data_IF_367955693102
#
_entry.id   IF_367955693102
#
_cell.length_a   1.000
_cell.length_b   1.000
_cell.length_c   1.000
_cell.angle_alpha   90.00
_cell.angle_beta   90.00
_cell.angle_gamma   90.00
#
_symmetry.space_group_name_H-M   'P 1'
#
loop_
_entity.id
_entity.type
_entity.pdbx_description
1 polymer ?
#
# COMPACT_ATOMS: atom_id res chain seq x y z
N UNK A 1 37.98 13.49 -53.81
CA UNK A 1 38.98 14.72 -54.74
C UNK A 1 38.88 15.29 -53.53
N UNK A 2 40.82 15.30 -52.61
CA UNK A 2 41.26 15.85 -52.65
C UNK A 2 41.99 16.60 -51.37
N UNK A 3 42.09 16.83 -50.53
CA UNK A 3 43.56 16.61 -49.88
C UNK A 3 44.02 17.29 -49.04
N UNK A 4 44.85 16.84 -47.94
CA UNK A 4 46.25 17.16 -47.90
C UNK A 4 46.25 17.83 -46.53
N UNK A 5 46.88 17.01 -45.14
CA UNK A 5 48.15 17.28 -45.02
C UNK A 5 48.34 19.16 -44.28
N UNK A 6 49.16 18.94 -42.94
CA UNK A 6 50.41 19.47 -42.73
C UNK A 6 50.27 19.84 -41.64
N UNK A 7 51.01 18.74 -40.73
CA UNK A 7 52.55 19.13 -39.94
C UNK A 7 52.39 20.37 -39.28
N UNK A 8 52.36 20.67 -38.04
CA UNK A 8 53.66 21.06 -36.94
C UNK A 8 53.79 20.71 -36.24
N UNK A 9 54.92 20.36 -35.35
CA UNK A 9 55.64 20.02 -34.31
C UNK A 9 56.19 21.30 -33.19
N UNK A 10 55.35 21.35 -32.38
CA UNK A 10 56.27 22.34 -31.51
C UNK A 10 56.55 21.72 -29.37
N UNK A 11 57.79 20.97 -29.81
CA UNK A 11 58.06 20.42 -28.48
C UNK A 11 58.23 22.13 -27.73
N UNK A 12 57.86 21.87 -26.33
CA UNK A 12 58.13 22.54 -25.14
C UNK A 12 58.09 21.88 -24.09
N UNK A 13 59.29 21.35 -23.79
CA UNK A 13 59.58 21.06 -22.33
C UNK A 13 59.05 22.04 -21.13
N UNK A 14 58.69 21.85 -20.25
CA UNK A 14 58.08 22.33 -19.35
C UNK A 14 58.51 21.06 -18.17
N UNK A 15 59.34 21.12 -17.55
CA UNK A 15 59.32 20.55 -16.13
C UNK A 15 58.90 21.08 -15.04
N UNK A 16 57.42 20.43 -14.98
CA UNK A 16 56.81 20.56 -13.57
C UNK A 16 57.10 19.95 -12.11
N UNK A 17 57.73 19.91 -11.38
CA UNK A 17 57.63 19.01 -9.84
C UNK A 17 56.64 18.79 -9.47
N UNK A 18 56.10 17.68 -9.61
CA UNK A 18 54.74 17.31 -8.92
C UNK A 18 55.79 16.68 -7.75
N UNK A 19 55.29 17.31 -6.44
CA UNK A 19 55.25 16.76 -5.35
C UNK A 19 54.31 15.80 -4.90
N UNK A 20 55.06 14.95 -4.88
CA UNK A 20 54.24 13.32 -4.10
C UNK A 20 54.35 13.75 -2.67
N UNK A 21 53.01 14.33 -2.10
CA UNK A 21 52.19 14.34 -1.04
C UNK A 21 51.02 12.86 -1.04
N UNK A 22 52.34 11.55 -1.04
CA UNK A 22 51.19 10.27 -0.74
C UNK A 22 51.03 10.63 0.89
N UNK A 23 49.42 11.30 1.27
CA UNK A 23 49.76 11.09 2.28
C UNK A 23 48.98 9.50 2.40
N UNK A 24 49.52 8.26 3.25
CA UNK A 24 49.71 7.50 3.40
C UNK A 24 48.14 7.31 4.06
N UNK A 25 47.02 6.99 3.82
CA UNK A 25 45.79 6.85 4.56
C UNK A 25 46.29 5.39 5.57
N UNK A 26 46.40 6.04 6.35
CA UNK A 26 46.45 4.60 7.62
C UNK A 26 45.50 3.86 7.88
N UNK A 27 44.91 2.56 6.31
CA UNK A 27 44.05 1.46 6.53
C UNK A 27 43.72 1.26 8.11
N UNK A 28 44.77 1.00 8.58
CA UNK A 28 44.81 0.19 10.02
C UNK A 28 43.62 0.96 11.32
N UNK A 29 43.79 1.94 11.16
CA UNK A 29 43.27 3.39 11.90
C UNK A 29 41.67 3.20 11.46
N UNK A 30 41.65 3.37 10.17
CA UNK A 30 39.84 3.36 9.91
C UNK A 30 39.48 1.98 10.42
N UNK A 31 40.04 0.79 10.33
CA UNK A 31 39.57 -0.08 10.59
C UNK A 31 39.59 -0.54 11.84
N UNK A 32 40.31 0.01 12.98
CA UNK A 32 40.10 0.41 14.08
C UNK A 32 38.57 1.20 15.12
N UNK A 33 38.85 1.86 14.50
CA UNK A 33 37.40 3.47 14.92
C UNK A 33 36.47 3.07 14.08
N UNK A 34 35.90 1.21 12.88
CA UNK A 34 34.77 1.00 12.64
C UNK A 34 34.74 0.07 13.76
N UNK A 35 35.28 -0.80 14.30
CA UNK A 35 34.93 -1.99 15.04
C UNK A 35 35.09 -1.20 16.10
N UNK A 36 35.26 0.03 16.85
CA UNK A 36 35.01 0.90 17.79
C UNK A 36 33.83 1.55 17.96
N UNK A 37 32.96 2.05 16.54
CA UNK A 37 31.27 2.41 16.98
C UNK A 37 30.28 1.30 16.68
N UNK A 38 31.19 -0.29 16.10
CA UNK A 38 30.38 -1.13 15.80
C UNK A 38 31.02 -2.15 16.94
N UNK A 39 30.51 -1.97 18.34
CA UNK A 39 30.23 -2.82 19.23
C UNK A 39 29.14 -3.13 19.21
N UNK A 40 28.99 -4.11 18.41
CA UNK A 40 27.57 -5.26 18.67
C UNK A 40 28.15 -6.19 19.23
N UNK A 41 28.04 -5.82 20.50
CA UNK A 41 27.88 -7.73 21.83
C UNK A 41 27.45 -8.09 20.66
N UNK A 42 28.02 -9.51 20.67
CA UNK A 42 28.02 -10.97 20.03
C UNK A 42 27.02 -11.26 20.60
N UNK A 43 25.97 -11.57 20.15
CA UNK A 43 24.67 -11.72 20.91
C UNK A 43 25.36 -13.19 21.39
N UNK A 44 24.79 -13.30 22.76
CA UNK A 44 24.57 -14.64 23.19
C UNK A 44 23.96 -16.00 22.53
N UNK A 45 24.33 -17.12 22.65
CA UNK A 45 24.03 -18.52 21.53
C UNK A 45 22.31 -18.34 20.89
N UNK A 46 21.15 -17.41 21.60
CA UNK A 46 20.05 -17.35 21.51
C UNK A 46 19.75 -16.04 20.54
N UNK A 47 20.33 -14.85 20.47
CA UNK A 47 20.14 -13.53 19.85
C UNK A 47 19.70 -13.60 18.11
N UNK A 48 18.54 -13.34 17.35
CA UNK A 48 18.54 -13.65 15.98
C UNK A 48 19.27 -12.49 15.53
N UNK A 49 19.82 -12.71 14.61
CA UNK A 49 20.72 -12.03 13.23
C UNK A 49 19.32 -11.32 12.72
N UNK A 50 20.42 -9.94 12.18
CA UNK A 50 19.40 -8.94 11.83
C UNK A 50 18.75 -9.28 10.51
N UNK A 51 19.11 -10.48 9.78
CA UNK A 51 18.86 -10.58 8.89
C UNK A 51 17.61 -12.02 9.03
N UNK A 52 17.43 -12.51 9.88
CA UNK A 52 16.80 -13.32 10.21
C UNK A 52 14.83 -12.49 11.13
N UNK A 53 15.53 -11.55 12.11
CA UNK A 53 14.70 -10.80 12.13
C UNK A 53 14.03 -9.75 11.07
N UNK A 54 14.17 -9.19 10.21
CA UNK A 54 13.87 -8.96 8.76
C UNK A 54 13.32 -9.75 7.97
N UNK A 55 13.32 -11.35 8.29
CA UNK A 55 12.47 -12.04 7.51
C UNK A 55 11.32 -12.46 8.52
N UNK A 56 11.72 -12.82 9.40
CA UNK A 56 10.52 -13.18 10.37
C UNK A 56 9.59 -11.64 10.58
N UNK A 57 9.87 -10.75 10.58
CA UNK A 57 8.88 -9.90 9.73
C UNK A 57 7.62 -10.06 7.98
N UNK A 58 8.60 -10.00 7.38
CA UNK A 58 8.07 -10.40 6.45
C UNK A 58 7.51 -11.18 6.19
N UNK A 59 7.73 -12.38 6.51
CA UNK A 59 6.40 -13.42 6.90
C UNK A 59 5.27 -13.25 7.82
N UNK A 60 5.38 -12.50 8.82
CA UNK A 60 4.17 -11.18 9.91
C UNK A 60 3.32 -11.01 9.00
N UNK A 61 3.99 -9.65 7.94
CA UNK A 61 3.42 -8.76 6.99
C UNK A 61 2.61 -9.45 5.72
N UNK A 62 3.56 -10.80 5.21
CA UNK A 62 3.09 -11.81 4.22
C UNK A 62 1.58 -12.14 4.72
N UNK A 63 1.85 -12.52 6.03
CA UNK A 63 0.67 -13.53 6.81
C UNK A 63 -0.77 -12.60 6.78
N UNK A 64 -0.30 -11.42 7.31
CA UNK A 64 -1.22 -9.92 7.40
C UNK A 64 -2.03 -9.66 6.69
N UNK A 65 -1.46 -9.26 5.38
CA UNK A 65 -1.62 -8.80 4.17
C UNK A 65 -2.32 -9.70 3.09
N UNK A 66 -1.93 -11.25 3.11
CA UNK A 66 -2.85 -12.38 2.90
C UNK A 66 -3.77 -12.53 3.11
N UNK A 67 -4.30 -12.58 4.64
CA UNK A 67 -5.24 -12.77 5.57
C UNK A 67 -6.33 -11.23 5.44
N UNK A 68 -5.77 -10.03 5.62
CA UNK A 68 -7.06 -9.04 5.22
C UNK A 68 -7.38 -9.22 4.16
N UNK A 69 -6.55 -8.94 2.97
CA UNK A 69 -6.70 -9.34 1.47
C UNK A 69 -7.99 -10.41 1.22
N UNK A 70 -7.82 -11.73 1.56
CA UNK A 70 -8.72 -12.96 1.72
C UNK A 70 -10.47 -12.25 2.28
N UNK A 71 -10.32 -11.32 3.57
CA UNK A 71 -11.06 -10.97 4.30
C UNK A 71 -11.71 -10.22 3.49
N UNK A 72 -11.01 -9.27 2.89
CA UNK A 72 -11.96 -8.19 1.94
C UNK A 72 -12.47 -8.39 0.96
N UNK A 73 -12.15 -9.58 0.25
CA UNK A 73 -12.81 -10.53 -1.19
C UNK A 73 -13.50 -11.41 -0.68
N UNK A 74 -14.18 -11.79 0.38
CA UNK A 74 -15.24 -12.56 0.71
C UNK A 74 -16.71 -12.29 0.29
N UNK A 75 -17.43 -12.06 0.33
CA UNK A 75 -18.79 -12.49 0.04
C UNK A 75 -19.39 -11.38 1.30
N UNK A 76 -19.60 -10.22 0.74
CA UNK A 76 -20.43 -9.35 2.24
C UNK A 76 -18.92 -9.59 3.14
N UNK A 77 -17.89 -9.53 2.49
CA UNK A 77 -16.82 -9.01 3.32
C UNK A 77 -16.56 -7.37 3.79
N UNK A 78 -17.03 -6.71 3.01
CA UNK A 78 -17.25 -5.43 3.11
C UNK A 78 -18.52 -5.11 3.62
N UNK A 79 -19.60 -5.63 2.91
CA UNK A 79 -21.37 -5.36 3.13
C UNK A 79 -21.34 -5.77 4.32
N UNK A 80 -20.86 -6.30 5.19
CA UNK A 80 -20.84 -6.72 6.99
C UNK A 80 -20.18 -6.56 7.97
N UNK A 81 -19.07 -6.03 7.41
CA UNK A 81 -18.07 -5.29 8.06
C UNK A 81 -17.93 -3.80 7.96
N UNK A 82 -18.53 -3.63 9.53
CA UNK A 82 -18.93 -2.13 9.50
C UNK A 82 -17.74 -1.36 9.82
N UNK A 83 -16.38 -1.65 9.90
CA UNK A 83 -15.10 -0.83 9.79
C UNK A 83 -15.10 -0.46 8.14
N UNK A 84 -15.21 -1.53 7.07
CA UNK A 84 -14.88 -1.06 5.82
C UNK A 84 -16.27 -0.99 4.83
N UNK A 85 -17.39 -1.36 5.23
CA UNK A 85 -18.31 -0.82 4.68
C UNK A 85 -18.55 0.15 3.85
N UNK A 86 -18.75 -0.08 2.77
CA UNK A 86 -18.94 1.32 1.43
C UNK A 86 -20.30 2.04 2.07
N UNK A 87 -20.39 3.11 2.53
CA UNK A 87 -21.79 3.72 2.74
C UNK A 87 -22.03 4.36 0.87
N UNK A 88 -23.46 5.11 1.27
CA UNK A 88 -23.99 5.23 -0.21
C UNK A 88 -22.51 7.08 -0.59
N UNK A 89 -22.50 6.87 -1.60
CA UNK A 89 -21.25 8.05 -2.07
C UNK A 89 -21.95 9.50 -1.08
N UNK A 90 -20.76 9.72 -0.38
CA UNK A 90 -21.39 11.38 0.33
C UNK A 90 -21.87 12.22 -0.75
N UNK A 91 -21.03 12.64 -1.78
CA UNK A 91 -21.38 13.81 -2.80
C UNK A 91 -23.13 13.18 -2.82
N UNK A 92 -23.24 12.02 -3.36
CA UNK A 92 -24.48 11.48 -3.86
C UNK A 92 -25.68 11.35 -2.67
N UNK A 93 -25.38 11.80 -1.58
CA UNK A 93 -26.22 11.85 0.11
C UNK A 93 -27.86 12.30 -0.54
N UNK A 94 -27.84 13.56 -1.37
CA UNK A 94 -29.10 14.20 -1.90
C UNK A 94 -29.75 13.31 -3.13
N UNK A 95 -29.21 12.67 -3.62
CA UNK A 95 -29.63 11.47 -4.50
C UNK A 95 -30.58 10.54 -3.57
N UNK A 96 -29.63 9.83 -2.32
CA UNK A 96 -30.51 8.65 -1.65
C UNK A 96 -31.49 9.48 -0.80
N UNK A 97 -31.65 10.48 -0.26
CA UNK A 97 -32.25 11.24 0.49
C UNK A 97 -34.03 11.63 -0.49
N UNK A 98 -33.52 12.06 -1.65
CA UNK A 98 -34.73 12.21 -2.91
C UNK A 98 -35.51 11.00 -3.22
N UNK A 99 -34.59 9.63 -3.61
CA UNK A 99 -35.19 8.28 -3.62
C UNK A 99 -36.07 7.64 -2.47
N UNK A 100 -35.29 7.77 -0.87
CA UNK A 100 -36.18 7.42 -0.02
C UNK A 100 -37.20 8.17 0.53
N UNK A 101 -37.50 9.58 0.30
CA UNK A 101 -38.96 10.13 0.51
C UNK A 101 -39.98 9.57 -1.09
N UNK A 102 -39.15 9.52 -1.83
CA UNK A 102 -40.36 8.61 -3.05
C UNK A 102 -40.63 6.81 -2.61
N UNK A 103 -39.95 6.32 -1.77
CA UNK A 103 -40.08 4.99 -1.69
C UNK A 103 -39.55 3.90 -2.27
N UNK A 104 -38.44 4.25 -2.86
CA UNK A 104 -37.55 3.26 -3.28
C UNK A 104 -36.52 3.00 -2.63
N UNK A 105 -36.64 2.84 -1.19
CA UNK A 105 -35.63 1.88 -0.51
C UNK A 105 -35.32 0.86 -0.80
N UNK A 106 -35.87 0.01 -1.29
CA UNK A 106 -35.60 -1.19 -2.26
C UNK A 106 -34.19 -1.37 -3.12
N UNK A 107 -34.32 0.16 -3.83
CA UNK A 107 -33.47 0.06 -4.71
C UNK A 107 -32.10 0.79 -3.82
N UNK A 108 -32.05 1.51 -3.04
CA UNK A 108 -31.68 1.99 -2.42
C UNK A 108 -30.50 0.81 -2.04
N UNK A 109 -31.10 -0.13 -1.22
CA UNK A 109 -30.70 -1.49 -0.17
C UNK A 109 -29.71 -1.84 -1.13
N UNK A 110 -30.43 -2.28 -2.67
CA UNK A 110 -29.71 -2.97 -3.68
C UNK A 110 -28.67 -1.96 -4.37
N UNK A 111 -28.40 -1.07 -4.47
CA UNK A 111 -27.22 -0.23 -4.85
C UNK A 111 -25.87 -0.52 -3.99
N UNK A 112 -26.36 0.02 -2.43
CA UNK A 112 -25.20 -0.36 -1.62
C UNK A 112 -24.99 -1.76 -1.29
N UNK A 113 -25.84 -2.76 -1.45
CA UNK A 113 -25.00 -3.99 -1.71
C UNK A 113 -23.93 -4.14 -2.52
N UNK A 114 -24.66 -3.60 -4.51
CA UNK A 114 -24.07 -3.91 -5.19
C UNK A 114 -22.51 -3.59 -5.43
N UNK A 115 -22.84 -1.88 -4.63
CA UNK A 115 -21.19 -1.06 -4.65
C UNK A 115 -20.34 -2.07 -3.61
N UNK A 116 -20.72 -2.24 -2.51
CA UNK A 116 -19.75 -3.51 -1.63
C UNK A 116 -19.42 -4.63 -2.29
N UNK A 117 -20.17 -4.93 -3.39
CA UNK A 117 -19.48 -6.52 -3.85
C UNK A 117 -18.72 -5.94 -5.06
N UNK A 118 -19.13 -4.67 -5.40
CA UNK A 118 -17.69 -3.98 -6.09
C UNK A 118 -16.49 -4.31 -5.67
N UNK A 119 -16.54 -3.62 -4.56
CA UNK A 119 -15.20 -3.44 -3.59
C UNK A 119 -13.79 -4.65 -3.72
N UNK A 120 -15.75 -6.23 -3.12
CA UNK A 120 -15.16 -7.18 -3.13
C UNK A 120 -14.44 -8.19 -3.71
N UNK A 121 -15.29 -7.77 -5.32
CA UNK A 121 -14.30 -8.25 -6.38
C UNK A 121 -13.25 -7.90 -6.55
N UNK A 122 -13.37 -6.73 -6.92
CA UNK A 122 -11.67 -5.60 -7.35
C UNK A 122 -10.83 -6.49 -5.85
N UNK A 123 -10.57 -6.31 -4.96
CA UNK A 123 -10.29 -6.65 -3.53
C UNK A 123 -9.73 -8.40 -3.86
N UNK A 124 -9.62 -8.89 -4.79
CA UNK A 124 -9.49 -10.52 -5.16
C UNK A 124 -7.96 -10.31 -5.63
N UNK A 125 -7.42 -8.89 -6.16
CA UNK A 125 -6.30 -8.88 -6.87
C UNK A 125 -5.07 -8.09 -5.84
N UNK A 126 -5.20 -7.51 -5.18
CA UNK A 126 -4.76 -7.22 -3.84
C UNK A 126 -3.71 -7.67 -3.84
N UNK A 127 -3.84 -9.13 -3.03
CA UNK A 127 -2.65 -9.71 -2.27
C UNK A 127 -1.49 -9.95 -2.88
N UNK A 128 -1.30 -10.22 -4.58
CA UNK A 128 0.28 -9.87 -4.67
C UNK A 128 0.74 -9.10 -4.85
N UNK A 129 0.25 -7.77 -4.92
CA UNK A 129 0.49 -6.21 -4.94
C UNK A 129 1.06 -6.00 -3.65
N UNK A 130 0.47 -6.09 -2.12
CA UNK A 130 1.35 -6.14 -1.48
C UNK A 130 2.19 -6.95 -0.88
N UNK A 131 2.10 -8.25 -1.69
CA UNK A 131 3.29 -9.17 -1.04
C UNK A 131 4.34 -8.90 -1.76
N UNK A 132 4.30 -8.43 -2.88
CA UNK A 132 5.45 -7.83 -3.68
C UNK A 132 6.12 -6.74 -2.81
N UNK A 133 5.53 -5.39 -2.55
CA UNK A 133 6.16 -4.40 -1.42
C UNK A 133 6.89 -4.81 -0.50
N UNK A 134 6.32 -5.89 0.37
CA UNK A 134 6.88 -6.83 2.15
C UNK A 134 8.05 -7.35 0.99
N UNK A 135 8.42 -8.20 0.03
CA UNK A 135 9.53 -9.03 -0.52
C UNK A 135 10.69 -8.08 -1.08
N UNK A 136 10.42 -6.56 -1.68
CA UNK A 136 11.14 -5.99 -1.94
C UNK A 136 11.63 -4.57 -0.40
N UNK A 137 11.06 -5.23 0.86
CA UNK A 137 11.48 -4.11 1.66
C UNK A 137 12.64 -4.26 2.28
N UNK A 138 13.49 -3.60 2.56
CA UNK A 138 14.90 -3.14 3.21
C UNK A 138 14.89 -3.72 4.18
N UNK A 139 16.15 -4.10 5.05
CA UNK A 139 16.87 -3.97 6.23
C UNK A 139 16.44 -3.09 7.20
N UNK A 140 16.63 -2.22 6.63
CA UNK A 140 16.83 -0.88 7.20
C UNK A 140 15.31 -0.35 7.41
N UNK A 141 14.41 -0.83 6.42
CA UNK A 141 12.50 -0.41 6.66
C UNK A 141 12.20 -1.38 7.86
N UNK A 142 12.86 -2.53 7.37
CA UNK A 142 12.21 -4.06 8.79
C UNK A 142 12.57 -3.10 9.99
N UNK A 143 13.85 -2.61 10.82
CA UNK A 143 13.85 -2.26 11.69
C UNK A 143 13.16 -1.29 12.53
N UNK A 144 12.65 -0.12 11.22
CA UNK A 144 11.99 1.23 11.22
C UNK A 144 10.68 0.90 11.67
N UNK A 145 9.74 -0.65 11.09
CA UNK A 145 8.81 -0.97 11.10
C UNK A 145 8.56 -1.78 12.58
N UNK A 146 9.77 -2.43 12.66
CA UNK A 146 9.49 -2.80 14.26
C UNK A 146 10.03 -1.90 15.25
N UNK A 147 10.66 -1.09 15.25
CA UNK A 147 11.05 -0.40 16.20
C UNK A 147 9.07 0.79 16.31
N UNK A 148 8.88 0.73 15.38
CA UNK A 148 7.72 1.61 15.26
C UNK A 148 6.71 1.64 16.09
N UNK A 149 5.62 2.21 16.18
CA UNK A 149 4.07 2.00 16.44
C UNK A 149 3.30 1.23 15.87
N UNK A 150 1.76 0.66 16.17
CA UNK A 150 1.26 -0.51 16.16
C UNK A 150 0.91 -0.86 15.03
N UNK A 151 0.72 0.44 13.78
CA UNK A 151 0.37 0.46 12.69
C UNK A 151 1.56 0.81 11.58
N UNK A 152 3.20 1.02 12.07
CA UNK A 152 4.15 0.98 11.45
C UNK A 152 4.14 0.40 10.15
N UNK A 153 3.99 -0.74 9.92
CA UNK A 153 4.06 -1.86 9.14
C UNK A 153 3.05 -1.26 7.88
N UNK A 154 1.56 -0.93 8.80
CA UNK A 154 0.82 -0.67 7.34
C UNK A 154 1.03 1.05 6.72
N UNK A 155 1.79 1.42 7.44
CA UNK A 155 1.86 3.06 7.10
C UNK A 155 2.98 2.91 6.18
N UNK A 156 3.67 1.99 6.84
CA UNK A 156 4.92 1.74 5.44
C UNK A 156 4.15 1.16 4.10
N UNK A 157 3.18 -0.05 4.30
CA UNK A 157 3.02 -0.25 3.08
C UNK A 157 2.17 0.58 2.19
N UNK A 158 1.22 1.41 3.11
CA UNK A 158 0.66 2.44 2.36
C UNK A 158 1.27 3.71 1.48
N UNK A 159 2.39 4.02 2.04
CA UNK A 159 3.30 4.30 1.84
C UNK A 159 4.21 3.99 0.40
N UNK A 160 4.55 2.74 0.22
CA UNK A 160 5.20 2.64 -1.00
C UNK A 160 3.87 1.80 -1.93
N UNK A 161 3.36 1.26 -1.86
CA UNK A 161 2.14 1.00 -2.85
C UNK A 161 0.46 1.64 -3.04
N UNK A 162 0.74 2.89 -2.18
CA UNK A 162 -1.07 3.77 -2.30
C UNK A 162 -0.75 3.82 -4.15
N UNK A 163 0.02 4.38 -4.98
CA UNK A 163 -0.16 4.53 -6.53
C UNK A 163 -0.45 3.36 -6.98
N UNK A 164 0.57 2.47 -6.81
CA UNK A 164 0.56 1.22 -7.62
C UNK A 164 -0.91 0.84 -7.61
N UNK A 165 -1.39 0.61 -6.29
CA UNK A 165 -2.26 -0.16 -5.76
C UNK A 165 -3.50 0.43 -6.86
N UNK A 166 -3.49 1.92 -6.68
CA UNK A 166 -4.64 2.91 -7.42
C UNK A 166 -4.94 2.43 -8.85
N UNK A 167 -3.82 2.37 -9.64
CA UNK A 167 -3.45 2.74 -11.17
C UNK A 167 -3.90 1.20 -11.33
N UNK A 168 -4.11 -0.11 -10.49
CA UNK A 168 -3.96 -1.69 -10.88
C UNK A 168 -5.35 -1.71 -10.39
N UNK A 169 -5.67 -1.28 -9.03
CA UNK A 169 -7.16 -1.42 -8.94
C UNK A 169 -8.37 -0.92 -9.65
N UNK A 170 -8.01 0.79 -9.78
CA UNK A 170 -9.11 1.85 -10.76
C UNK A 170 -9.36 0.70 -11.83
N UNK A 171 -9.01 0.02 -12.77
CA UNK A 171 -9.58 -0.87 -13.83
C UNK A 171 -9.86 -2.47 -13.42
N UNK A 172 -9.40 -2.66 -12.51
CA UNK A 172 -10.17 -3.69 -12.06
C UNK A 172 -11.55 -3.79 -10.89
N UNK A 173 -11.42 -2.42 -10.16
CA UNK A 173 -12.58 -1.76 -9.73
C UNK A 173 -13.90 -1.70 -10.88
N UNK A 174 -13.73 -0.94 -12.37
CA UNK A 174 -14.24 -0.43 -13.74
C UNK A 174 -14.95 -2.22 -13.74
N UNK A 175 -14.14 -2.77 -14.16
CA UNK A 175 -14.30 -4.79 -13.94
C UNK A 175 -15.48 -5.11 -13.60
N UNK A 176 -14.93 -4.63 -11.88
CA UNK A 176 -15.89 -5.40 -10.92
C UNK A 176 -17.28 -4.79 -10.81
N UNK A 177 -17.56 -3.70 -10.94
CA UNK A 177 -18.34 -2.63 -11.57
C UNK A 177 -19.12 -2.73 -12.83
N UNK A 178 -18.75 -3.21 -13.70
CA UNK A 178 -19.47 -3.81 -14.70
C UNK A 178 -20.34 -5.32 -14.62
N UNK A 179 -19.59 -6.49 -13.97
CA UNK A 179 -19.55 -7.48 -13.67
C UNK A 179 -20.84 -7.50 -12.71
N UNK A 180 -20.52 -6.47 -11.60
CA UNK A 180 -21.58 -6.84 -10.41
C UNK A 180 -23.29 -5.68 -11.05
N UNK A 181 -22.94 -5.09 -11.98
CA UNK A 181 -24.21 -4.18 -12.77
C UNK A 181 -24.75 -3.28 -11.63
N UNK A 182 -23.44 -2.92 -11.85
CA UNK A 182 -23.24 -1.47 -10.44
C UNK A 182 -24.46 -0.77 -10.72
N UNK A 183 -23.99 0.20 -12.38
CA UNK A 183 -24.35 1.42 -12.90
C UNK A 183 -26.07 0.91 -13.33
N UNK A 184 -26.48 -0.35 -13.58
CA UNK A 184 -28.15 -0.49 -13.45
C UNK A 184 -29.00 -0.41 -12.32
N UNK A 185 -28.10 -0.19 -11.24
CA UNK A 185 -29.09 0.32 -10.14
C UNK A 185 -28.74 1.63 -9.53
N UNK A 186 -27.44 2.26 -10.33
CA UNK A 186 -27.57 3.84 -10.00
C UNK A 186 -27.77 4.75 -11.06
N UNK A 187 -28.41 3.84 -12.33
CA UNK A 187 -28.82 5.16 -13.28
C UNK A 187 -30.77 5.30 -12.67
N UNK A 188 -31.44 4.21 -12.40
CA UNK A 188 -32.48 4.87 -12.36
C UNK A 188 -32.56 6.07 -10.71
N UNK A 189 -31.50 5.38 -9.73
CA UNK A 189 -31.40 6.87 -8.46
C UNK A 189 -31.14 7.56 -9.17
N UNK A 190 -30.08 8.14 -9.80
CA UNK A 190 -29.77 9.73 -10.49
C UNK A 190 -30.98 9.95 -11.06
N UNK A 191 -31.71 9.08 -11.99
CA UNK A 191 -33.04 9.62 -12.99
C UNK A 191 -33.73 9.82 -12.14
N UNK A 192 -34.24 9.60 -11.27
CA UNK A 192 -35.10 10.14 -10.27
C UNK A 192 -34.59 11.90 -9.32
N UNK A 193 -33.72 11.45 -9.03
CA UNK A 193 -33.53 12.52 -8.32
C UNK A 193 -32.85 14.10 -9.37
N UNK A 194 -32.48 14.07 -10.50
CA UNK A 194 -32.18 14.62 -11.66
C UNK A 194 -33.61 15.18 -12.13
N UNK A 195 -34.82 14.23 -12.08
CA UNK A 195 -36.36 15.01 -12.85
C UNK A 195 -36.43 15.71 -11.71
N UNK A 196 -35.79 15.57 -10.24
CA UNK A 196 -36.93 16.48 -8.79
C UNK A 196 -35.71 17.62 -9.02
N UNK A 197 -34.48 17.73 -9.36
CA UNK A 197 -33.58 18.74 -9.66
C UNK A 197 -33.72 19.57 -10.60
N UNK A 198 -34.63 19.48 -11.66
CA UNK A 198 -34.83 19.99 -13.33
C UNK A 198 -36.12 20.92 -12.72
N UNK A 199 -36.91 20.12 -11.98
CA UNK A 199 -38.26 21.20 -11.18
C UNK A 199 -37.51 22.20 -10.15
N UNK A 200 -36.37 21.97 -9.34
CA UNK A 200 -35.88 22.83 -8.33
C UNK A 200 -35.12 23.71 -8.71
N UNK A 201 -34.25 23.86 -9.38
CA UNK A 201 -33.25 24.10 -10.59
C UNK A 201 -31.98 23.59 -9.54
N UNK A 202 -32.11 22.84 -8.54
CA UNK A 202 -30.36 21.75 -7.73
C UNK A 202 -29.43 21.52 -9.33
N UNK A 203 -28.41 21.30 -8.73
CA UNK A 203 -27.55 20.35 -9.56
C UNK A 203 -27.87 18.99 -9.76
N UNK A 204 -27.13 18.84 -11.05
CA UNK A 204 -27.27 16.73 -11.35
C UNK A 204 -26.34 16.02 -10.23
N UNK A 205 -26.42 15.06 -10.28
CA UNK A 205 -26.02 14.06 -9.15
C UNK A 205 -24.46 13.67 -10.44
N UNK A 206 -23.60 13.81 -10.00
CA UNK A 206 -22.15 13.38 -10.94
C UNK A 206 -21.24 12.69 -9.71
N UNK A 207 -21.40 11.56 -9.76
CA UNK A 207 -20.70 10.69 -8.58
C UNK A 207 -20.02 9.83 -9.53
N UNK A 208 -18.36 9.92 -9.56
CA UNK A 208 -17.48 8.88 -9.91
C UNK A 208 -17.62 7.76 -8.92
N UNK A 209 -18.43 6.63 -9.34
CA UNK A 209 -18.37 5.85 -8.75
C UNK A 209 -17.37 4.27 -8.78
N UNK A 210 -16.22 4.62 -10.21
CA UNK A 210 -15.40 4.05 -9.92
C UNK A 210 -13.92 4.64 -9.52
N UNK A 211 -13.96 5.94 -8.74
CA UNK A 211 -13.00 6.16 -7.89
C UNK A 211 -13.11 6.05 -7.06
N UNK A 212 -14.85 6.24 -6.29
CA UNK A 212 -15.04 5.65 -4.95
C UNK A 212 -14.82 4.52 -4.63
N UNK A 213 -15.38 3.54 -5.49
CA UNK A 213 -15.31 1.78 -4.47
C UNK A 213 -13.55 2.04 -4.85
N UNK A 214 -12.82 2.71 -5.92
CA UNK A 214 -11.36 2.46 -5.45
C UNK A 214 -10.70 2.68 -4.33
N UNK A 215 -11.04 3.88 -3.97
CA UNK A 215 -10.26 4.17 -2.77
C UNK A 215 -11.15 3.44 -1.66
N UNK A 216 -11.73 3.47 -1.43
CA UNK A 216 -12.89 3.03 -0.25
C UNK A 216 -12.30 1.35 -0.35
N UNK A 217 -12.37 0.69 -1.86
CA UNK A 217 -11.74 -0.60 -1.53
C UNK A 217 -9.92 -0.85 -1.59
N UNK A 218 -9.38 0.30 -1.70
CA UNK A 218 -7.81 0.42 -0.47
C UNK A 218 -7.91 0.30 0.82
N UNK A 219 -8.73 1.81 1.01
CA UNK A 219 -8.91 2.15 2.30
C UNK A 219 -8.63 1.13 3.20
N UNK A 220 -10.19 0.23 2.76
CA UNK A 220 -10.58 -0.77 3.60
C UNK A 220 -9.95 -2.20 3.41
N UNK A 221 -8.90 -2.29 2.53
CA UNK A 221 -7.62 -3.29 2.61
C UNK A 221 -6.37 -2.71 3.72
N UNK A 222 -6.15 -1.82 3.49
CA UNK A 222 -5.55 -0.80 4.33
C UNK A 222 -5.85 -1.40 6.20
N UNK A 223 -7.55 -0.99 6.50
CA UNK A 223 -7.68 -1.44 7.53
C UNK A 223 -7.41 -2.45 8.32
N UNK A 224 -8.24 -3.53 7.37
CA UNK A 224 -8.03 -4.68 7.94
C UNK A 224 -6.80 -5.55 7.87
N UNK A 225 -5.35 -4.98 7.03
CA UNK A 225 -4.38 -5.28 7.41
C UNK A 225 -3.27 -4.67 8.76
N UNK A 226 -4.07 -3.51 9.37
CA UNK A 226 -3.64 -2.38 10.48
C UNK A 226 -4.33 -3.82 11.64
N UNK A 227 -5.06 -4.08 11.32
CA UNK A 227 -5.77 -5.37 12.26
C UNK A 227 -5.04 -6.30 12.72
N UNK A 228 -4.66 -6.94 11.32
CA UNK A 228 -4.18 -8.21 11.55
C UNK A 228 -2.52 -7.49 11.76
N UNK A 229 -1.87 -6.63 11.64
CA UNK A 229 -1.02 -6.25 12.28
C UNK A 229 -1.18 -5.89 13.70
N UNK A 230 -1.91 -5.21 14.54
CA UNK A 230 -1.66 -4.99 15.87
C UNK A 230 -2.15 -6.39 16.50
N UNK A 231 -2.84 -7.23 15.98
CA UNK A 231 -3.06 -8.54 16.43
C UNK A 231 -1.51 -9.52 16.71
N UNK A 232 -0.90 -9.13 15.63
CA UNK A 232 0.57 -10.14 15.58
C UNK A 232 1.14 -9.46 16.61
N UNK A 233 1.06 -7.76 16.87
CA UNK A 233 1.79 -7.08 17.75
C UNK A 233 1.86 -7.67 19.44
N UNK A 234 1.01 -7.98 19.52
CA UNK A 234 0.18 -7.65 20.90
C UNK A 234 -0.60 -9.04 21.21
N UNK A 235 -0.93 -9.90 20.46
CA UNK A 235 -1.46 -11.14 20.57
C UNK A 235 -0.57 -12.17 20.50
N UNK A 236 0.39 -13.10 21.65
CA UNK A 236 1.52 -14.25 21.13
C UNK A 236 0.66 -15.33 20.68
N UNK A 237 -0.35 -15.62 20.93
CA UNK A 237 -1.37 -16.86 19.79
C UNK A 237 -1.31 -16.53 18.66
N UNK A 238 -1.39 -15.06 17.50
CA UNK A 238 -0.85 -14.73 16.65
C UNK A 238 0.32 -14.92 16.27
N UNK A 239 1.03 -15.39 16.38
CA UNK A 239 2.83 -15.55 16.39
C UNK A 239 3.04 -16.97 16.38
N UNK A 240 2.54 -17.25 15.12
CA UNK A 240 1.68 -18.68 14.80
C UNK A 240 3.26 -19.59 14.39
N UNK A 241 4.86 -18.81 13.94
CA UNK A 241 6.09 -19.10 13.76
C UNK A 241 6.95 -18.82 14.88
N UNK A 242 8.15 -19.84 14.93
CA UNK A 242 9.25 -19.37 16.34
C UNK A 242 10.04 -18.69 15.89
N UNK A 243 9.99 -17.80 14.52
CA UNK A 243 10.86 -16.85 14.60
C UNK A 243 9.89 -15.59 14.48
N UNK A 244 8.39 -16.11 14.46
CA UNK A 244 7.55 -14.42 15.06
C UNK A 244 7.09 -14.18 16.49
N UNK A 245 7.48 -15.77 17.28
CA UNK A 245 7.58 -15.32 18.62
C UNK A 245 8.92 -14.98 19.13
N UNK A 246 10.24 -15.33 18.35
CA UNK A 246 11.40 -15.08 18.90
C UNK A 246 11.80 -12.83 18.20
N UNK A 247 10.71 -12.87 17.31
CA UNK A 247 10.67 -11.10 16.82
C UNK A 247 9.63 -10.38 17.73
N UNK A 248 8.72 -10.45 18.13
CA UNK A 248 7.92 -10.09 18.82
C UNK A 248 7.60 -10.41 20.28
N UNK A 249 8.64 -11.39 20.81
CA UNK A 249 8.48 -11.73 22.01
C UNK A 249 9.66 -11.62 23.06
N UNK A 250 10.30 -10.45 22.58
CA UNK A 250 11.21 -10.26 23.30
C UNK A 250 11.03 -8.65 23.84
#
# INVERSE_FOLDING_TARGET
MNKILSKILFLFSLTLFISNCTSQINVKNISKNIKEEVNIKKPGNNALSNDEVVKGLKEALTKGVVKGSKQASKVDGFLKNDAIRLPFPPDAKKVKDACLKVGLDRKVEKFEHTLNAAAEEACKTAAPIFKNAVLNMSVSDGFKILKGEDNAATSYLKKQTSKELYDIFFPEVKKAIDKVQLTAYWTPLTKTYNKTTMLTGGEKANTDLNKYVTEKAIEGIFHLIEIEEKAIRKDPLQRTTDILKKVFGS
#
